data_IF_213457446597
#
_entry.id   IF_213457446597
#
_cell.length_a   1.000
_cell.length_b   1.000
_cell.length_c   1.000
_cell.angle_alpha   90.00
_cell.angle_beta   90.00
_cell.angle_gamma   90.00
#
_symmetry.space_group_name_H-M   'P 1'
#
loop_
_entity.id
_entity.type
_entity.pdbx_description
1 polymer ?
#
# COMPACT_ATOMS: atom_id res chain seq x y z
N UNK A 1 -14.53 9.97 -15.15
CA UNK A 1 -13.35 10.79 -14.43
C UNK A 1 -12.23 9.85 -14.04
N UNK A 2 -12.63 8.44 -13.38
CA UNK A 2 -11.55 7.98 -12.78
C UNK A 2 -10.54 7.31 -14.08
N UNK A 3 -10.20 6.75 -15.42
CA UNK A 3 -9.47 6.67 -16.30
C UNK A 3 -8.65 7.64 -16.23
N UNK A 4 -8.94 8.83 -16.48
CA UNK A 4 -7.81 9.64 -16.52
C UNK A 4 -7.15 10.00 -15.49
N UNK A 5 -7.42 10.05 -14.44
CA UNK A 5 -6.43 10.02 -13.85
C UNK A 5 -5.39 8.88 -13.62
N UNK A 6 -5.99 7.49 -13.82
CA UNK A 6 -4.77 6.59 -14.05
C UNK A 6 -4.06 6.69 -15.32
N UNK A 7 -4.68 6.94 -16.74
CA UNK A 7 -4.00 7.31 -17.56
C UNK A 7 -2.33 8.55 -17.27
N UNK A 8 -3.32 9.65 -16.37
CA UNK A 8 -1.81 10.75 -16.03
C UNK A 8 -0.96 10.12 -15.17
N UNK A 9 -1.22 8.92 -14.08
CA UNK A 9 -0.50 8.52 -13.52
C UNK A 9 0.60 7.68 -14.61
N UNK A 10 -0.06 6.50 -14.84
CA UNK A 10 0.51 5.64 -16.18
C UNK A 10 1.79 6.56 -17.01
N UNK A 11 1.09 7.65 -17.50
CA UNK A 11 2.16 8.74 -18.90
C UNK A 11 3.60 9.31 -17.63
N UNK A 12 2.95 9.52 -16.42
CA UNK A 12 4.02 10.38 -15.84
C UNK A 12 5.39 9.47 -15.70
N UNK A 13 4.88 8.33 -15.22
CA UNK A 13 5.93 7.04 -14.65
C UNK A 13 6.66 6.88 -15.63
N UNK A 14 5.94 6.40 -17.18
CA UNK A 14 6.75 6.46 -18.02
C UNK A 14 7.83 7.11 -18.54
N UNK A 15 7.33 8.67 -17.99
CA UNK A 15 7.70 9.77 -18.57
C UNK A 15 9.66 9.78 -18.21
N UNK A 16 9.15 9.16 -16.87
CA UNK A 16 10.53 9.50 -15.68
C UNK A 16 11.29 7.94 -15.25
N UNK A 17 11.29 7.01 -16.88
CA UNK A 17 12.07 6.06 -16.52
C UNK A 17 13.65 6.03 -16.40
N UNK A 18 14.01 5.72 -15.45
CA UNK A 18 15.27 5.65 -15.64
C UNK A 18 15.92 4.07 -15.68
N UNK A 19 16.63 3.95 -16.77
CA UNK A 19 17.33 2.37 -17.08
C UNK A 19 18.13 1.89 -16.17
N UNK A 20 18.87 2.64 -15.87
CA UNK A 20 19.99 1.85 -15.13
C UNK A 20 19.53 1.89 -13.43
N UNK A 21 18.46 2.55 -12.80
CA UNK A 21 17.41 2.19 -11.57
C UNK A 21 16.32 0.98 -11.79
N UNK A 22 16.13 1.32 -13.02
CA UNK A 22 15.25 -0.16 -13.41
C UNK A 22 15.83 -1.26 -13.38
N UNK A 23 16.62 -1.42 -14.26
CA UNK A 23 17.76 -2.95 -14.13
C UNK A 23 18.20 -3.18 -12.91
N UNK A 24 18.48 -2.35 -11.89
CA UNK A 24 18.84 -2.56 -10.50
C UNK A 24 17.70 -2.94 -9.24
N UNK A 25 16.61 -2.36 -9.93
CA UNK A 25 15.48 -2.67 -8.75
C UNK A 25 14.84 -4.25 -9.38
N UNK A 26 14.75 -4.07 -10.55
CA UNK A 26 14.20 -5.54 -11.25
C UNK A 26 15.51 -6.91 -10.97
N UNK A 27 16.86 -6.33 -10.56
CA UNK A 27 17.70 -7.18 -10.02
C UNK A 27 17.72 -7.54 -8.65
N UNK A 28 17.43 -6.64 -7.98
CA UNK A 28 17.17 -7.07 -6.27
C UNK A 28 15.72 -7.51 -6.16
N UNK A 29 14.54 -7.29 -6.66
CA UNK A 29 13.33 -7.89 -6.32
C UNK A 29 13.44 -9.00 -7.73
N UNK A 30 14.59 -10.00 -7.87
CA UNK A 30 14.57 -11.09 -8.66
C UNK A 30 13.90 -12.35 -8.00
N UNK A 31 12.96 -13.00 -8.85
CA UNK A 31 12.21 -14.19 -8.52
C UNK A 31 11.07 -13.83 -7.68
N UNK A 32 10.96 -12.21 -7.50
CA UNK A 32 9.42 -11.94 -6.82
C UNK A 32 8.51 -11.13 -8.37
N UNK A 33 7.49 -12.09 -8.34
CA UNK A 33 7.06 -11.56 -9.62
C UNK A 33 5.91 -10.44 -9.76
N UNK A 34 6.88 -9.02 -9.35
CA UNK A 34 6.70 -8.03 -9.16
C UNK A 34 7.43 -7.28 -10.46
N UNK A 35 6.62 -6.29 -11.20
CA UNK A 35 7.03 -5.62 -12.39
C UNK A 35 7.75 -4.05 -11.91
N UNK A 36 8.91 -3.29 -12.61
CA UNK A 36 8.87 -2.24 -12.05
C UNK A 36 8.76 -0.88 -13.70
N UNK A 37 8.37 0.02 -13.19
CA UNK A 37 8.80 0.84 -14.62
C UNK A 37 9.98 1.45 -14.38
N UNK A 38 10.47 1.45 -12.76
CA UNK A 38 11.59 2.26 -13.25
C UNK A 38 11.83 3.78 -13.20
N UNK A 39 10.99 3.84 -11.52
CA UNK A 39 10.80 5.48 -11.44
C UNK A 39 10.88 5.18 -9.73
N UNK A 40 12.74 6.05 -9.35
CA UNK A 40 12.41 6.37 -8.11
C UNK A 40 10.83 6.60 -6.84
N UNK A 41 11.56 6.20 -5.58
CA UNK A 41 10.13 6.20 -4.90
C UNK A 41 10.06 7.56 -4.42
N UNK A 42 11.03 8.19 -4.33
CA UNK A 42 10.47 9.93 -4.20
C UNK A 42 9.93 10.77 -5.06
N UNK A 43 9.96 9.66 -6.47
CA UNK A 43 9.71 10.92 -7.75
C UNK A 43 8.06 10.20 -7.77
N UNK A 44 7.74 8.84 -7.41
CA UNK A 44 6.68 7.82 -7.46
C UNK A 44 5.48 8.91 -6.51
N UNK A 45 6.04 9.09 -5.11
CA UNK A 45 5.39 9.85 -4.06
C UNK A 45 4.88 11.48 -4.68
N UNK A 46 5.45 11.79 -5.20
CA UNK A 46 5.48 13.26 -5.86
C UNK A 46 4.15 13.13 -6.98
N UNK A 47 4.31 12.00 -7.64
CA UNK A 47 3.54 11.94 -8.77
C UNK A 47 2.17 11.09 -8.34
N UNK A 48 2.09 10.64 -7.24
CA UNK A 48 0.93 10.29 -5.82
C UNK A 48 0.34 11.05 -5.59
N UNK A 49 1.20 12.19 -4.97
CA UNK A 49 0.48 13.53 -4.42
C UNK A 49 -0.50 14.57 -4.91
N UNK A 50 0.19 14.72 -6.14
CA UNK A 50 -0.16 15.67 -7.30
C UNK A 50 -1.44 14.75 -8.15
N UNK A 51 -1.41 13.51 -8.62
CA UNK A 51 -2.78 12.98 -8.76
C UNK A 51 -3.76 13.22 -7.59
N UNK A 52 -3.21 12.70 -6.64
CA UNK A 52 -4.30 13.14 -5.09
C UNK A 52 -4.76 14.40 -4.74
N UNK A 53 -4.12 15.18 -4.93
CA UNK A 53 -5.10 16.54 -5.20
C UNK A 53 -6.09 16.41 -6.47
N UNK A 54 -5.95 16.04 -7.24
CA UNK A 54 -7.15 15.97 -8.37
C UNK A 54 -8.18 15.20 -7.97
N UNK A 55 -7.83 14.22 -6.97
CA UNK A 55 -9.19 13.63 -6.70
C UNK A 55 -10.12 14.09 -5.28
N UNK A 56 -9.86 15.52 -5.08
CA UNK A 56 -10.10 16.31 -3.92
C UNK A 56 -11.84 16.07 -4.11
N UNK A 57 -12.48 15.81 -3.20
CA UNK A 57 -14.27 16.09 -3.57
C UNK A 57 -14.41 14.35 -3.79
N UNK A 58 -13.63 13.40 -4.35
CA UNK A 58 -13.73 12.37 -4.31
C UNK A 58 -13.81 11.06 -3.49
N UNK A 59 -15.28 10.45 -3.64
CA UNK A 59 -16.04 9.50 -2.46
C UNK A 59 -14.78 8.51 -1.93
N UNK A 60 -14.94 8.20 -1.20
CA UNK A 60 -13.69 7.00 -0.18
C UNK A 60 -13.62 5.94 -1.25
N UNK A 61 -14.68 5.51 -1.45
CA UNK A 61 -15.23 4.21 -2.21
C UNK A 61 -14.83 4.08 -3.84
N UNK A 62 -14.75 5.43 -4.92
CA UNK A 62 -14.12 5.79 -5.62
C UNK A 62 -12.64 5.50 -5.62
N UNK A 63 -12.30 6.26 -5.23
CA UNK A 63 -10.68 6.31 -5.01
C UNK A 63 -9.88 4.75 -4.58
N UNK A 64 -10.73 4.37 -3.57
CA UNK A 64 -10.55 2.24 -3.64
C UNK A 64 -10.73 2.05 -5.03
N UNK A 65 -11.80 2.06 -5.83
CA UNK A 65 -11.46 1.55 -6.93
C UNK A 65 -10.29 1.93 -7.91
N UNK A 66 -9.76 2.70 -7.76
CA UNK A 66 -8.60 3.30 -8.05
C UNK A 66 -7.13 2.54 -7.94
N UNK A 67 -7.44 2.33 -6.72
CA UNK A 67 -6.24 1.74 -5.50
C UNK A 67 -6.51 0.07 -6.01
N UNK A 68 -7.28 -0.61 -6.57
CA UNK A 68 -7.59 -1.82 -6.81
C UNK A 68 -7.15 -2.02 -8.04
N UNK A 69 -7.37 -1.01 -8.66
CA UNK A 69 -6.84 -1.11 -10.53
C UNK A 69 -5.46 -0.68 -10.67
N UNK A 70 -4.67 0.35 -9.51
CA UNK A 70 -3.28 0.71 -9.68
C UNK A 70 -2.21 -1.09 -8.96
N UNK A 71 -3.12 -1.41 -8.38
CA UNK A 71 -2.59 -3.13 -7.73
C UNK A 71 -2.68 -4.11 -8.68
N UNK A 72 -3.87 -4.09 -9.53
CA UNK A 72 -4.20 -5.18 -10.17
C UNK A 72 -2.75 -4.93 -11.08
N UNK A 73 -2.55 -3.88 -11.78
CA UNK A 73 -1.38 -3.86 -12.86
C UNK A 73 0.58 -4.38 -12.13
N UNK A 74 0.20 -5.17 -11.05
CA UNK A 74 1.61 -5.58 -11.10
C UNK A 74 2.11 -5.31 -10.85
N UNK A 75 2.86 -3.68 -10.46
CA UNK A 75 3.50 -2.64 -11.21
C UNK A 75 4.07 -2.35 -9.36
N UNK A 76 5.41 -2.17 -8.98
CA UNK A 76 5.59 -2.01 -7.91
C UNK A 76 5.37 -0.17 -7.13
N UNK A 77 5.71 0.84 -8.57
CA UNK A 77 5.44 2.06 -8.24
C UNK A 77 3.59 1.98 -8.51
N UNK A 78 3.08 1.68 -8.86
CA UNK A 78 1.30 1.67 -8.62
C UNK A 78 0.94 1.70 -7.46
N UNK A 79 1.90 0.40 -6.66
CA UNK A 79 1.21 -0.05 -5.66
C UNK A 79 1.52 0.17 -4.84
N UNK A 80 2.98 1.22 -4.77
CA UNK A 80 2.77 2.54 -4.11
C UNK A 80 2.36 3.61 -4.01
N UNK A 81 1.70 4.01 -5.11
CA UNK A 81 0.62 5.19 -5.10
C UNK A 81 -0.89 4.98 -4.65
N UNK A 82 -1.07 3.67 -4.64
CA UNK A 82 -2.35 2.94 -4.03
C UNK A 82 -2.42 2.73 -1.99
N UNK A 83 -0.74 2.77 -2.08
CA UNK A 83 -0.95 2.88 -0.55
C UNK A 83 -0.59 3.71 -0.47
N UNK A 84 0.16 4.86 -0.70
CA UNK A 84 0.25 6.36 -0.08
C UNK A 84 -1.32 7.25 -0.12
N UNK A 85 -2.08 6.53 -1.39
CA UNK A 85 -3.28 6.89 -0.97
C UNK A 85 -4.27 6.44 -0.14
N UNK A 86 -3.87 5.35 0.32
CA UNK A 86 -4.72 4.98 1.79
C UNK A 86 -4.89 5.08 2.91
N UNK A 87 -2.81 5.80 3.05
CA UNK A 87 -2.40 6.40 3.90
C UNK A 87 -2.75 8.19 4.31
N UNK A 88 -3.00 8.53 2.66
CA UNK A 88 -3.76 10.11 2.54
C UNK A 88 -5.29 9.78 3.17
N UNK A 89 -5.74 8.82 2.87
CA UNK A 89 -7.08 8.96 3.18
C UNK A 89 -6.91 8.08 4.71
N UNK A 90 -6.71 8.18 5.74
CA UNK A 90 -6.42 7.32 7.29
C UNK A 90 -7.16 7.99 7.76
N UNK A 91 -7.50 9.27 7.84
CA UNK A 91 -8.73 10.11 8.84
C UNK A 91 -9.99 9.78 8.69
N UNK A 92 -10.38 8.69 7.40
CA UNK A 92 -11.54 8.51 6.68
C UNK A 92 -11.57 6.76 7.25
N UNK A 93 -10.62 6.25 7.39
CA UNK A 93 -10.66 4.61 7.71
C UNK A 93 -11.40 4.30 8.77
N UNK A 94 -12.46 3.17 8.16
CA UNK A 94 -13.15 2.30 9.56
C UNK A 94 -12.49 1.49 9.63
N UNK A 95 -13.33 0.28 10.56
CA UNK A 95 -13.03 -1.06 10.99
C UNK A 95 -12.90 -2.17 9.27
N UNK A 96 -13.95 -1.65 8.93
CA UNK A 96 -14.38 -2.50 7.70
C UNK A 96 -13.13 -2.37 6.45
N UNK A 97 -12.63 -1.71 6.41
CA UNK A 97 -11.14 -1.23 5.92
C UNK A 97 -10.19 -2.50 5.82
N UNK A 98 -9.87 -3.22 7.20
CA UNK A 98 -9.48 -3.81 7.45
C UNK A 98 -9.56 -5.30 6.11
N UNK A 99 -10.76 -5.90 6.37
CA UNK A 99 -10.93 -6.55 5.13
C UNK A 99 -10.62 -6.55 3.26
N UNK A 100 -10.38 -5.28 3.58
CA UNK A 100 -9.75 -3.96 2.17
C UNK A 100 -8.35 -4.86 1.92
N UNK A 101 -7.63 -4.48 3.41
CA UNK A 101 -6.01 -4.49 3.33
C UNK A 101 -5.82 -6.31 3.69
N UNK A 102 -6.42 -6.97 4.12
CA UNK A 102 -5.90 -8.43 3.84
C UNK A 102 -6.26 -8.68 2.80
N UNK A 103 -7.57 -8.15 1.68
CA UNK A 103 -7.37 -8.71 0.44
C UNK A 103 -5.98 -8.39 -0.23
N UNK A 104 -5.64 -7.17 -0.40
CA UNK A 104 -4.55 -6.28 -0.88
C UNK A 104 -2.89 -7.19 -0.77
N UNK A 105 -2.69 -7.21 0.75
CA UNK A 105 -1.71 -8.14 1.60
C UNK A 105 -1.54 -9.34 0.60
N UNK A 106 -2.41 -10.40 0.79
CA UNK A 106 -2.93 -11.54 0.10
C UNK A 106 -2.88 -11.38 -1.38
N UNK A 107 -3.34 -10.73 -2.15
CA UNK A 107 -3.46 -10.57 -3.38
C UNK A 107 -2.22 -9.76 -4.39
N UNK A 108 -1.71 -8.87 -4.09
CA UNK A 108 -1.11 -7.37 -4.53
C UNK A 108 0.52 -7.73 -4.21
N UNK A 109 0.49 -7.93 -2.88
CA UNK A 109 1.86 -7.65 -2.01
C UNK A 109 2.30 -9.18 -2.55
N UNK A 110 3.63 -9.25 -3.21
CA UNK A 110 4.00 -9.87 -3.86
C UNK A 110 5.67 -10.15 -2.98
N UNK A 111 6.23 -9.47 -2.98
CA UNK A 111 7.43 -9.33 -2.17
C UNK A 111 7.42 -8.27 -0.51
N UNK A 112 8.29 -8.36 0.35
CA UNK A 112 8.33 -8.18 1.62
C UNK A 112 8.01 -5.95 1.74
N UNK A 113 8.51 -6.09 0.24
CA UNK A 113 8.39 -4.05 0.36
C UNK A 113 7.01 -3.75 0.77
N UNK A 114 6.14 -4.49 -0.44
CA UNK A 114 4.82 -3.99 -0.62
C UNK A 114 4.19 -4.16 0.93
N UNK A 115 4.28 -5.88 1.95
CA UNK A 115 4.09 -5.63 3.27
C UNK A 115 4.65 -4.42 3.68
N UNK A 116 5.72 -4.01 3.92
CA UNK A 116 5.62 -3.19 5.04
C UNK A 116 5.43 -1.52 4.65
N UNK A 117 5.49 -1.39 3.32
CA UNK A 117 4.82 -0.24 2.80
C UNK A 117 3.20 -0.15 3.64
N UNK A 118 2.42 -0.92 3.14
CA UNK A 118 1.08 -0.62 3.71
C UNK A 118 0.81 -1.33 5.30
N UNK A 119 1.75 -2.12 5.76
CA UNK A 119 1.37 -2.65 7.00
C UNK A 119 1.84 -1.40 8.18
N UNK A 120 3.29 -0.90 7.56
CA UNK A 120 4.14 0.76 8.60
C UNK A 120 3.35 1.52 8.65
N UNK A 121 2.12 2.08 7.59
CA UNK A 121 1.09 2.97 7.64
C UNK A 121 0.01 2.61 7.63
N UNK A 122 -1.04 3.01 6.79
CA UNK A 122 -2.44 2.91 6.68
C UNK A 122 -2.75 1.61 7.45
N UNK A 123 -2.15 0.67 7.39
CA UNK A 123 -3.02 -0.40 7.96
C UNK A 123 -2.47 -0.63 9.91
N UNK A 124 -1.31 -0.36 10.22
CA UNK A 124 -0.71 0.38 11.22
C UNK A 124 -1.52 1.08 12.24
N UNK A 125 -1.89 2.42 11.42
CA UNK A 125 -2.80 3.47 11.85
C UNK A 125 -4.25 2.96 12.18
N UNK A 126 -5.00 2.08 11.35
CA UNK A 126 -6.35 1.23 11.32
C UNK A 126 -6.22 0.71 12.94
N UNK A 127 -5.14 -0.54 13.00
CA UNK A 127 -4.85 -0.70 14.54
C UNK A 127 -4.74 -0.21 15.26
N UNK A 128 -3.81 0.98 14.78
CA UNK A 128 -3.92 2.02 16.55
C UNK A 128 -5.27 2.79 16.90
N UNK A 129 -5.95 3.13 16.19
CA UNK A 129 -7.57 3.96 16.00
C UNK A 129 -8.25 2.77 16.47
N UNK A 130 -8.57 1.62 15.69
CA UNK A 130 -9.19 0.49 16.39
C UNK A 130 -8.75 -0.55 16.38
N UNK A 131 -8.40 -0.73 17.82
CA UNK A 131 -7.57 -1.61 18.60
C UNK A 131 -8.30 -3.26 19.08
N UNK A 132 -10.06 -2.96 19.03
CA UNK A 132 -11.05 -4.65 18.60
C UNK A 132 -10.21 -5.15 17.51
N UNK A 133 -9.55 -4.66 16.18
CA UNK A 133 -9.44 -5.85 15.49
C UNK A 133 -7.96 -6.23 15.48
N UNK A 134 -6.94 -6.16 16.89
CA UNK A 134 -5.93 -6.78 17.10
C UNK A 134 -6.00 -8.39 17.48
N UNK A 135 -7.42 -8.85 17.59
CA UNK A 135 -7.63 -10.62 17.51
C UNK A 135 -7.91 -10.95 16.43
N UNK A 136 -7.59 -10.16 15.29
CA UNK A 136 -8.16 -10.70 13.78
C UNK A 136 -6.07 -10.43 13.36
N UNK A 137 -6.15 -9.52 13.71
CA UNK A 137 -4.07 -9.89 12.94
C UNK A 137 -3.58 -10.73 13.89
N UNK A 138 -4.30 -10.88 15.21
CA UNK A 138 -3.48 -12.05 15.69
C UNK A 138 -3.60 -13.67 15.12
N UNK A 139 -4.89 -13.78 14.96
CA UNK A 139 -4.88 -14.93 13.54
C UNK A 139 -3.54 -14.81 12.37
N UNK A 140 -3.81 -14.11 11.87
CA UNK A 140 -2.54 -13.57 10.95
C UNK A 140 -1.41 -14.31 11.33
N UNK A 141 -1.27 -14.35 12.22
CA UNK A 141 0.64 -15.17 12.19
C UNK A 141 0.14 -16.73 12.15
N UNK A 142 -0.63 -17.61 11.80
CA UNK A 142 -1.04 -18.45 11.89
C UNK A 142 -1.46 -18.70 10.00
N UNK A 143 -1.51 -17.91 9.47
CA UNK A 143 -1.58 -17.68 8.39
C UNK A 143 -0.94 -18.35 7.28
N UNK A 144 -1.40 -19.33 6.22
CA UNK A 144 -0.22 -19.98 5.29
C UNK A 144 0.51 -18.74 4.42
N UNK A 145 -0.25 -17.89 4.32
CA UNK A 145 0.18 -16.41 3.47
C UNK A 145 0.70 -16.28 4.31
N UNK A 146 2.24 -16.30 3.65
CA UNK A 146 3.90 -15.43 4.49
C UNK A 146 3.30 -13.97 4.22
N UNK A 147 2.99 -13.32 3.61
CA UNK A 147 2.45 -12.11 3.53
C UNK A 147 1.70 -11.49 4.84
N UNK A 148 0.68 -12.43 4.79
CA UNK A 148 -0.36 -11.93 6.20
C UNK A 148 0.37 -12.39 7.77
N UNK A 149 1.21 -13.36 8.00
CA UNK A 149 2.28 -13.64 9.05
C UNK A 149 3.10 -12.23 8.91
N UNK A 150 4.10 -11.82 8.03
CA UNK A 150 4.47 -10.72 7.93
C UNK A 150 4.14 -9.82 8.32
N UNK A 151 2.86 -8.92 7.70
CA UNK A 151 2.04 -7.96 8.22
C UNK A 151 1.97 -8.04 10.03
N UNK A 152 1.29 -9.16 10.48
CA UNK A 152 1.11 -9.15 11.88
C UNK A 152 2.00 -8.62 12.80
N UNK A 153 3.55 -8.93 12.40
CA UNK A 153 4.92 -8.72 13.26
C UNK A 153 4.86 -6.96 12.78
N UNK A 154 4.61 -6.69 11.54
CA UNK A 154 5.61 -5.08 11.09
C UNK A 154 4.43 -4.18 11.29
N UNK A 155 2.89 -4.21 11.41
CA UNK A 155 2.33 -3.29 11.26
C UNK A 155 1.75 -2.82 12.66
N UNK A 156 2.51 -3.51 14.10
CA UNK A 156 2.47 -2.59 15.16
C UNK A 156 3.56 -1.99 15.38
N UNK A 157 4.83 -1.59 14.77
CA UNK A 157 5.97 -0.69 14.26
C UNK A 157 5.06 0.71 14.73
N UNK A 158 3.71 0.80 13.67
CA UNK A 158 3.14 2.49 14.08
C UNK A 158 2.77 2.51 15.05
N UNK A 159 2.51 1.72 16.08
CA UNK A 159 2.14 1.99 17.41
C UNK A 159 2.86 1.78 18.38
N UNK A 160 4.12 1.65 18.35
CA UNK A 160 5.18 1.52 19.03
C UNK A 160 5.83 2.80 18.64
N UNK A 161 6.55 3.53 17.28
CA UNK A 161 6.48 4.42 17.11
C UNK A 161 5.84 5.62 17.77
N UNK A 162 4.94 5.66 17.99
CA UNK A 162 3.87 6.56 18.75
C UNK A 162 3.85 6.23 20.09
N UNK A 163 4.43 5.37 20.73
CA UNK A 163 4.57 5.25 22.22
C UNK A 163 3.26 4.91 22.84
N UNK A 164 1.92 4.43 21.97
CA UNK A 164 0.77 3.61 22.34
C UNK A 164 1.13 2.17 22.55
N UNK A 165 0.41 2.00 23.48
CA UNK A 165 0.21 0.56 24.58
C UNK A 165 -1.14 -0.09 23.84
N UNK A 166 -0.72 -0.98 22.74
CA UNK A 166 -1.74 -2.27 22.28
C UNK A 166 -1.59 -3.31 23.08
N UNK A 167 -3.07 -3.47 23.91
CA UNK A 167 -2.85 -4.64 24.51
C UNK A 167 -3.28 -6.15 23.49
N UNK A 168 -2.13 -6.97 23.02
CA UNK A 168 -2.94 -8.05 21.95
C UNK A 168 -2.89 -9.40 23.03
N UNK A 169 -4.44 -9.38 23.40
CA UNK A 169 -5.26 -10.11 24.37
C UNK A 169 -4.90 -11.40 23.39
#
# INVERSE_FOLDING_TARGET
MNDRVLGLIRRQLSARVEPSYKAGITNFFRGDPVKFHGVRTPLVRKISAKAFKSLKGTEKRQIWTLCDRLLASGYGEERTIAFDWAWRLRRKLEPSDFKRFERWLAGHCADWAGVDDLSCHALGYLLNEFPELLPRLKKWTRSPRWHLRRASAVALIYSVRRKSQLDLA
#
